data_IF_270726570691
#
_entry.id   IF_270726570691
#
_cell.length_a   1.000
_cell.length_b   1.000
_cell.length_c   1.000
_cell.angle_alpha   90.00
_cell.angle_beta   90.00
_cell.angle_gamma   90.00
#
_symmetry.space_group_name_H-M   'P 1'
#
loop_
_entity.id
_entity.type
_entity.pdbx_description
1 polymer ?
#
# COMPACT_ATOMS: atom_id res chain seq x y z
N UNK A 1 16.02 15.21 5.35
CA UNK A 1 14.54 14.56 5.46
C UNK A 1 13.43 14.40 4.32
N UNK A 2 12.73 13.77 3.78
CA UNK A 2 11.75 13.54 2.82
C UNK A 2 10.74 13.61 3.86
N UNK A 3 9.83 14.81 3.52
CA UNK A 3 8.76 15.67 3.59
C UNK A 3 7.58 13.88 3.19
N UNK A 4 7.15 12.89 3.70
CA UNK A 4 6.35 12.20 2.89
C UNK A 4 4.78 12.64 2.77
N UNK A 5 4.74 13.30 1.84
CA UNK A 5 3.76 14.17 1.24
C UNK A 5 2.40 13.29 0.78
N UNK A 6 1.68 12.53 2.03
CA UNK A 6 0.45 12.35 1.73
C UNK A 6 -0.45 12.77 1.03
N UNK A 7 -1.15 12.31 -0.24
CA UNK A 7 -2.08 12.87 -1.25
C UNK A 7 -3.41 13.38 -0.26
N UNK A 8 -3.25 14.56 -0.09
CA UNK A 8 -4.81 14.99 0.52
C UNK A 8 -6.00 14.68 -0.54
N UNK A 9 -6.92 13.82 -0.18
CA UNK A 9 -8.41 13.63 -1.32
C UNK A 9 -9.06 14.63 -0.53
N UNK A 10 -9.63 14.95 -2.48
CA UNK A 10 -11.00 15.84 -1.78
C UNK A 10 -12.18 14.81 -1.53
N UNK A 11 -13.24 15.42 -1.09
CA UNK A 11 -14.27 14.32 -0.74
C UNK A 11 -14.88 13.23 -1.62
N UNK A 12 -14.82 14.26 -3.28
CA UNK A 12 -14.94 13.58 -4.56
C UNK A 12 -14.29 12.30 -4.79
N UNK A 13 -12.72 12.38 -4.55
CA UNK A 13 -11.54 11.72 -4.79
C UNK A 13 -11.66 10.67 -3.59
N UNK A 14 -11.62 11.01 -2.34
CA UNK A 14 -12.18 9.65 -1.46
C UNK A 14 -13.29 9.12 -2.34
N UNK A 15 -14.30 9.13 -2.33
CA UNK A 15 -15.29 8.29 -3.09
C UNK A 15 -14.94 7.58 -4.01
N UNK A 16 -13.84 8.07 -5.22
CA UNK A 16 -13.45 7.35 -6.04
C UNK A 16 -12.84 6.60 -5.76
N UNK A 17 -11.86 6.69 -4.77
CA UNK A 17 -10.50 5.92 -4.53
C UNK A 17 -11.42 4.40 -3.12
N UNK A 18 -12.25 4.80 -2.52
CA UNK A 18 -13.09 3.95 -1.87
C UNK A 18 -13.42 3.07 -3.14
N UNK A 19 -14.74 3.29 -3.64
CA UNK A 19 -15.18 2.30 -4.47
C UNK A 19 -14.28 1.71 -5.63
N UNK A 20 -12.80 2.35 -6.13
CA UNK A 20 -11.79 1.75 -6.77
C UNK A 20 -11.02 0.50 -5.67
N UNK A 21 -10.52 0.73 -4.84
CA UNK A 21 -10.29 -0.13 -3.80
C UNK A 21 -11.14 -1.49 -3.58
N UNK A 22 -12.63 -1.10 -3.38
CA UNK A 22 -13.36 -2.07 -3.03
C UNK A 22 -13.72 -2.60 -4.58
N UNK A 23 -13.69 -2.34 -6.03
CA UNK A 23 -13.77 -3.08 -7.18
C UNK A 23 -12.76 -4.01 -7.04
N UNK A 24 -11.66 -3.39 -6.99
CA UNK A 24 -10.00 -4.32 -7.20
C UNK A 24 -9.83 -5.66 -6.13
N UNK A 25 -10.50 -5.41 -4.49
CA UNK A 25 -10.67 -6.75 -3.83
C UNK A 25 -11.42 -7.58 -4.26
N UNK A 26 -13.19 -6.93 -4.87
CA UNK A 26 -13.81 -7.78 -5.16
C UNK A 26 -13.05 -8.50 -6.07
N UNK A 27 -12.57 -7.90 -7.71
CA UNK A 27 -11.98 -8.78 -8.53
C UNK A 27 -10.84 -9.68 -8.31
N UNK A 28 -10.21 -9.42 -7.23
CA UNK A 28 -9.34 -10.91 -6.75
C UNK A 28 -9.83 -11.83 -6.48
N UNK A 29 -11.05 -10.96 -5.25
CA UNK A 29 -11.91 -12.60 -4.67
C UNK A 29 -12.35 -13.51 -5.89
N UNK A 30 -13.00 -12.40 -6.95
CA UNK A 30 -13.74 -13.50 -8.14
C UNK A 30 -12.46 -13.66 -9.08
N UNK A 31 -10.80 -14.02 -8.52
CA UNK A 31 -9.97 -14.74 -9.64
C UNK A 31 -9.48 -14.11 -10.72
N UNK A 32 -9.53 -12.52 -10.70
CA UNK A 32 -8.69 -11.92 -11.56
C UNK A 32 -7.82 -11.59 -11.30
N UNK A 33 -6.70 -11.22 -11.89
CA UNK A 33 -5.19 -11.17 -11.49
C UNK A 33 -5.19 -9.74 -10.92
N UNK A 34 -4.02 -8.88 -10.50
CA UNK A 34 -4.24 -7.54 -10.11
C UNK A 34 -4.61 -6.36 -10.84
N UNK A 35 -3.62 -6.62 -12.45
CA UNK A 35 -3.55 -6.19 -13.41
C UNK A 35 -5.28 -5.95 -13.85
N UNK A 36 -5.41 -6.77 -13.86
CA UNK A 36 -7.13 -7.38 -14.34
C UNK A 36 -8.02 -6.25 -13.60
N UNK A 37 -7.94 -6.39 -12.24
CA UNK A 37 -9.29 -5.27 -11.39
C UNK A 37 -8.71 -4.44 -11.10
N UNK A 38 -7.63 -4.02 -11.64
CA UNK A 38 -7.41 -2.64 -11.56
C UNK A 38 -8.00 -2.14 -13.14
N UNK A 39 -7.84 -2.42 -13.75
CA UNK A 39 -8.61 -2.06 -15.34
C UNK A 39 -10.35 -2.37 -15.18
N UNK A 40 -10.63 -3.38 -14.49
CA UNK A 40 -12.20 -3.55 -13.93
C UNK A 40 -12.87 -2.24 -12.95
N UNK A 41 -11.65 -1.83 -12.26
CA UNK A 41 -11.95 -0.59 -11.09
C UNK A 41 -12.34 0.76 -12.10
N UNK A 42 -12.29 0.64 -13.52
CA UNK A 42 -12.26 1.87 -14.53
C UNK A 42 -11.87 3.24 -13.85
N UNK A 43 -11.10 3.65 -13.48
CA UNK A 43 -10.31 4.70 -12.83
C UNK A 43 -9.98 5.71 -13.99
N UNK A 44 -11.17 6.81 -14.22
CA UNK A 44 -10.81 7.56 -15.53
C UNK A 44 -9.23 8.89 -15.42
N UNK A 45 -9.20 9.46 -13.96
CA UNK A 45 -7.87 10.32 -13.71
C UNK A 45 -6.92 9.06 -13.84
N UNK A 46 -5.69 9.38 -14.65
CA UNK A 46 -4.79 8.79 -14.65
C UNK A 46 -4.39 8.84 -13.81
N UNK A 47 -3.80 10.31 -12.73
CA UNK A 47 -2.98 10.80 -12.00
C UNK A 47 -3.10 9.51 -10.72
N UNK A 48 -4.96 9.98 -10.29
CA UNK A 48 -5.33 9.40 -9.07
C UNK A 48 -5.13 7.68 -9.30
N UNK A 49 -4.83 6.79 -10.80
CA UNK A 49 -4.97 6.24 -11.04
C UNK A 49 -3.70 5.03 -10.08
N UNK A 50 -2.84 5.77 -10.45
CA UNK A 50 -1.16 5.46 -9.93
C UNK A 50 -1.31 5.01 -8.75
N UNK A 51 -1.70 6.30 -7.71
CA UNK A 51 -1.75 6.05 -6.51
C UNK A 51 -3.09 4.90 -5.83
N UNK A 52 -3.44 4.93 -6.52
CA UNK A 52 -4.88 3.74 -6.08
C UNK A 52 -4.01 2.87 -6.51
N UNK A 53 -3.70 1.97 -7.40
CA UNK A 53 -3.12 0.90 -7.49
C UNK A 53 -2.03 0.78 -6.94
N UNK A 54 -1.11 1.60 -6.30
CA UNK A 54 -0.20 1.40 -5.72
C UNK A 54 -0.59 1.02 -4.27
N UNK A 55 -1.44 1.83 -3.95
CA UNK A 55 -2.25 1.81 -2.21
C UNK A 55 -3.14 0.19 -2.27
N UNK A 56 -3.65 0.11 -3.30
CA UNK A 56 -4.58 -1.22 -3.86
C UNK A 56 -3.50 -2.32 -3.17
N UNK A 57 -2.20 -2.22 -3.75
CA UNK A 57 -1.40 -3.32 -3.59
C UNK A 57 -0.60 -3.52 -2.04
N UNK A 58 -0.14 -2.29 -2.17
CA UNK A 58 -0.42 -2.52 -0.17
C UNK A 58 -1.24 -2.68 0.82
N UNK A 59 -2.02 -2.42 0.49
CA UNK A 59 -3.29 -2.98 1.35
C UNK A 59 -3.09 -4.27 1.28
N UNK A 60 -3.52 -4.80 0.06
CA UNK A 60 -3.42 -6.70 -0.09
C UNK A 60 -2.44 -6.99 0.48
N UNK A 61 -1.11 -6.63 0.62
CA UNK A 61 0.26 -6.77 1.20
C UNK A 61 0.06 -6.95 2.72
N UNK A 62 -0.87 -5.62 3.17
CA UNK A 62 -0.91 -5.46 4.74
C UNK A 62 -2.11 -6.60 5.23
N UNK A 63 -3.24 -6.82 4.27
CA UNK A 63 -4.10 -7.67 4.96
C UNK A 63 -3.64 -9.37 4.54
N UNK A 64 -3.40 -9.29 3.64
CA UNK A 64 -3.42 -11.26 3.50
C UNK A 64 -1.71 -11.45 3.50
N UNK A 65 -0.75 -10.87 3.33
CA UNK A 65 0.71 -11.16 3.65
C UNK A 65 1.25 -11.14 5.11
N UNK A 66 0.68 -9.39 5.28
CA UNK A 66 1.30 -9.42 7.33
C UNK A 66 0.00 -9.67 8.63
N UNK A 67 -0.90 -9.78 7.81
CA UNK A 67 -1.78 -9.89 8.57
C UNK A 67 -2.47 -11.25 8.69
N UNK A 68 -2.95 -12.05 7.21
CA UNK A 68 -3.24 -13.14 6.94
C UNK A 68 -2.41 -14.27 7.17
N UNK A 69 -0.81 -13.73 7.39
CA UNK A 69 0.39 -14.96 7.45
C UNK A 69 -0.02 -15.64 5.77
N UNK A 70 -0.44 -14.80 4.74
CA UNK A 70 -0.03 -15.75 3.56
C UNK A 70 1.31 -16.06 3.34
N UNK A 71 2.05 -16.78 2.64
CA UNK A 71 3.70 -16.79 2.42
C UNK A 71 3.66 -16.26 0.99
N UNK A 72 4.77 -15.46 0.93
CA UNK A 72 4.71 -14.50 -0.07
C UNK A 72 4.91 -15.08 -1.60
N UNK A 73 5.40 -15.99 -2.17
CA UNK A 73 5.24 -16.53 -3.20
C UNK A 73 3.50 -17.15 -3.62
N UNK A 74 2.92 -17.29 -2.38
CA UNK A 74 1.60 -17.53 -2.57
C UNK A 74 0.47 -16.63 -2.74
N UNK A 75 1.23 -15.22 -2.12
CA UNK A 75 0.76 -14.02 -2.31
C UNK A 75 1.03 -13.10 -4.17
N UNK A 76 2.21 -13.51 -4.52
CA UNK A 76 2.49 -13.42 -6.07
C UNK A 76 1.53 -14.40 -6.57
N UNK A 77 1.08 -15.34 -6.79
CA UNK A 77 0.83 -16.03 -7.73
C UNK A 77 -0.76 -15.97 -7.64
N UNK A 78 -1.52 -15.57 -6.43
CA UNK A 78 -2.93 -15.14 -6.33
C UNK A 78 -3.14 -14.30 -6.77
N UNK A 79 -2.37 -13.06 -6.87
CA UNK A 79 -2.47 -11.93 -7.54
C UNK A 79 -2.00 -12.10 -9.15
N UNK A 80 -0.78 -12.89 -9.76
CA UNK A 80 -0.66 -13.35 -10.59
C UNK A 80 0.79 -11.81 -11.22
N UNK A 81 0.90 -11.62 -10.08
CA UNK A 81 2.36 -10.51 -10.16
C UNK A 81 3.95 -10.79 -9.90
N UNK A 82 4.67 -10.53 -10.76
CA UNK A 82 6.08 -10.61 -10.37
C UNK A 82 6.48 -10.66 -8.96
N UNK A 83 7.52 -11.07 -8.14
CA UNK A 83 7.81 -10.65 -6.83
C UNK A 83 8.46 -9.90 -6.90
N UNK A 84 9.26 -8.93 -7.88
CA UNK A 84 10.11 -8.04 -8.16
C UNK A 84 8.98 -6.46 -7.96
N UNK A 85 7.70 -6.67 -8.32
CA UNK A 85 6.77 -5.61 -8.01
C UNK A 85 6.14 -5.57 -6.72
N UNK A 86 5.98 -7.04 -6.19
CA UNK A 86 5.79 -6.71 -4.88
C UNK A 86 6.80 -6.42 -3.67
N UNK A 87 8.33 -6.66 -4.09
CA UNK A 87 9.34 -6.68 -2.91
C UNK A 87 9.19 -4.71 -3.27
N UNK A 88 9.14 -4.47 -4.29
CA UNK A 88 8.83 -3.22 -4.82
C UNK A 88 8.02 -2.25 -3.48
N UNK A 89 6.68 -2.78 -3.47
CA UNK A 89 5.40 -2.15 -2.46
C UNK A 89 6.04 -2.36 -0.87
N UNK A 90 6.52 -3.52 -0.63
CA UNK A 90 7.33 -4.07 0.75
C UNK A 90 8.13 -2.78 1.10
N UNK A 91 8.95 -2.96 0.00
CA UNK A 91 10.35 -1.69 0.41
C UNK A 91 9.80 -0.44 0.57
N UNK A 92 8.56 0.15 -0.02
CA UNK A 92 8.09 1.67 0.36
C UNK A 92 7.42 1.51 1.55
N UNK A 93 6.73 0.34 1.49
CA UNK A 93 5.82 0.39 3.32
C UNK A 93 6.87 0.24 4.07
N UNK A 94 8.22 -0.17 4.13
CA UNK A 94 8.89 -0.23 5.17
C UNK A 94 9.79 1.17 5.28
N UNK A 95 10.04 1.93 4.18
CA UNK A 95 10.12 3.07 4.76
C UNK A 95 9.52 4.04 4.92
N UNK A 96 8.00 4.09 4.42
CA UNK A 96 7.05 4.76 5.03
C UNK A 96 7.22 4.95 6.72
N UNK A 97 7.11 3.29 7.04
CA UNK A 97 6.98 2.60 8.62
C UNK A 97 8.38 3.39 9.25
N UNK A 98 9.22 3.51 8.46
CA UNK A 98 10.42 3.96 9.36
C UNK A 98 10.78 5.38 9.28
N UNK A 99 10.07 6.05 8.26
CA UNK A 99 9.36 7.78 8.59
C UNK A 99 8.79 7.73 9.98
N UNK A 100 7.65 6.98 9.54
CA UNK A 100 6.63 7.49 10.65
C UNK A 100 7.08 7.31 12.30
N UNK A 101 7.71 5.72 12.25
CA UNK A 101 8.64 5.70 13.63
C UNK A 101 9.23 7.07 14.52
N UNK A 102 10.33 7.78 13.20
CA UNK A 102 11.10 8.47 13.30
C UNK A 102 10.34 9.69 14.18
N UNK A 103 9.07 10.14 13.21
CA UNK A 103 8.52 11.28 13.66
C UNK A 103 7.82 11.16 14.68
N UNK A 104 7.00 9.80 15.51
CA UNK A 104 6.96 9.59 16.35
C UNK A 104 7.64 9.60 17.60
N UNK A 105 8.72 9.11 17.34
CA UNK A 105 10.15 8.90 18.48
C UNK A 105 10.66 10.86 18.29
N UNK A 106 10.02 11.23 17.86
CA UNK A 106 10.60 13.14 17.82
C UNK A 106 9.37 13.89 18.82
N UNK A 107 8.39 13.15 18.36
CA UNK A 107 7.24 14.01 18.97
C UNK A 107 6.83 13.12 20.73
N UNK A 108 7.60 11.93 21.08
CA UNK A 108 7.81 11.33 22.33
C UNK A 108 8.32 11.85 23.64
N UNK A 109 8.98 13.29 22.81
CA UNK A 109 10.63 13.67 23.45
C UNK A 109 10.82 13.30 24.31
N UNK A 110 11.17 11.27 24.84
CA UNK A 110 12.14 11.18 25.02
C UNK A 110 13.71 11.66 24.88
N UNK A 111 14.40 11.69 25.79
CA UNK A 111 16.15 11.26 25.51
C UNK A 111 16.01 10.21 25.16
N UNK A 112 16.29 9.58 24.79
CA UNK A 112 17.04 8.48 24.37
C UNK A 112 18.13 7.79 25.00
N UNK A 113 18.27 6.28 25.37
CA UNK A 113 19.41 6.15 26.07
C UNK A 113 20.84 6.95 25.38
N UNK A 114 21.55 7.51 25.76
CA UNK A 114 22.68 7.87 25.58
C UNK A 114 23.56 6.43 25.11
N UNK A 115 23.57 6.16 24.20
CA UNK A 115 24.59 5.14 23.89
C UNK A 115 26.23 5.67 24.46
N UNK A 116 26.29 4.66 25.79
CA UNK A 116 28.30 4.91 26.01
C UNK A 116 28.98 4.05 25.17
N UNK A 117 29.31 4.68 24.23
CA UNK A 117 30.10 3.58 23.48
C UNK A 117 31.64 3.84 24.14
#
# INVERSE_FOLDING_TARGET
MTEVQYKEYSPEESAVYEAAISRIREGLQGGLSFDEACREAEIKDSGLRIFIEDDALKIMLAELHFGGAMPLQDFAERLRLPLKRINKAIVEMLEDAGVTAAEMYQQSGEEGPVGHA
#
